data_IF_622941126320
#
_entry.id   IF_622941126320
#
_cell.length_a   1.000
_cell.length_b   1.000
_cell.length_c   1.000
_cell.angle_alpha   90.00
_cell.angle_beta   90.00
_cell.angle_gamma   90.00
#
_symmetry.space_group_name_H-M   'P 1'
#
loop_
_entity.id
_entity.type
_entity.pdbx_description
1 polymer ?
#
# COMPACT_ATOMS: atom_id res chain seq x y z
N UNK A 1 -1.17 -1.85 -17.33
CA UNK A 1 -1.22 -1.53 -16.83
C UNK A 1 -2.50 -2.26 -15.87
N UNK A 2 -2.41 -3.51 -15.64
CA UNK A 2 -2.81 -4.71 -15.53
C UNK A 2 -2.34 -5.49 -13.99
N UNK A 3 -1.16 -4.94 -13.19
CA UNK A 3 -0.88 -5.08 -12.27
C UNK A 3 -1.62 -4.54 -10.62
N UNK A 4 -1.98 -3.22 -11.06
CA UNK A 4 -2.81 -2.88 -10.17
C UNK A 4 -4.27 -3.35 -9.66
N UNK A 5 -4.89 -3.03 -11.17
CA UNK A 5 -6.43 -3.90 -10.55
C UNK A 5 -6.07 -5.28 -10.03
N UNK A 6 -5.13 -6.08 -10.53
CA UNK A 6 -5.32 -7.39 -10.02
C UNK A 6 -4.87 -6.95 -8.35
N UNK A 7 -3.86 -6.61 -7.92
CA UNK A 7 -3.86 -6.16 -6.68
C UNK A 7 -4.76 -5.50 -5.86
N UNK A 8 -6.18 -4.62 -6.91
CA UNK A 8 -7.13 -4.26 -6.53
C UNK A 8 -8.05 -5.18 -5.87
N UNK A 9 -8.18 -6.29 -6.90
CA UNK A 9 -8.97 -6.91 -6.60
C UNK A 9 -9.14 -8.01 -5.54
N UNK A 10 -7.65 -8.60 -5.04
CA UNK A 10 -6.71 -9.07 -4.13
C UNK A 10 -7.43 -8.69 -3.04
N UNK A 11 -6.95 -7.25 -2.79
CA UNK A 11 -7.38 -6.37 -1.58
C UNK A 11 -8.95 -6.66 -1.51
N UNK A 12 -9.67 -6.33 -2.28
CA UNK A 12 -11.12 -5.86 -2.29
C UNK A 12 -11.50 -7.50 -1.78
N UNK A 13 -11.16 -8.58 -1.89
CA UNK A 13 -10.87 -10.15 -1.23
C UNK A 13 -10.84 -10.11 -0.18
N UNK A 14 -9.75 -9.78 0.25
CA UNK A 14 -9.11 -9.60 1.73
C UNK A 14 -10.01 -8.88 2.95
N UNK A 15 -10.33 -7.75 2.03
CA UNK A 15 -11.29 -6.40 2.96
C UNK A 15 -12.43 -7.18 3.07
N UNK A 16 -13.34 -8.07 2.35
CA UNK A 16 -14.03 -8.84 2.93
C UNK A 16 -14.11 -9.68 4.29
N UNK A 17 -12.63 -10.25 4.20
CA UNK A 17 -12.60 -10.81 5.95
C UNK A 17 -12.63 -9.95 6.90
N UNK A 18 -13.24 -10.83 7.75
CA UNK A 18 -13.31 -10.49 9.49
C UNK A 18 -11.80 -9.65 9.87
N UNK A 19 -11.58 -8.59 10.91
CA UNK A 19 -10.39 -8.00 10.71
C UNK A 19 -9.05 -9.54 11.30
N UNK A 20 -9.93 -10.21 12.43
CA UNK A 20 -9.07 -11.40 13.01
C UNK A 20 -8.53 -11.99 11.85
N UNK A 21 -8.93 -12.41 10.40
CA UNK A 21 -8.85 -13.32 10.20
C UNK A 21 -8.05 -12.83 8.99
N UNK A 22 -8.15 -11.48 8.54
CA UNK A 22 -6.98 -10.76 7.76
C UNK A 22 -5.48 -11.41 7.63
N UNK A 23 -4.64 -12.18 6.71
CA UNK A 23 -3.50 -11.79 6.39
C UNK A 23 -2.51 -10.44 6.93
N UNK A 24 -1.46 -10.87 7.24
CA UNK A 24 -1.04 -9.40 8.24
C UNK A 24 0.55 -9.54 7.26
N UNK A 25 0.66 -10.21 6.57
CA UNK A 25 1.88 -10.42 5.70
C UNK A 25 2.02 -11.07 4.36
N UNK A 26 3.01 -10.66 4.00
CA UNK A 26 3.32 -11.20 2.20
C UNK A 26 2.93 -12.93 2.15
N UNK A 27 3.28 -13.24 3.26
CA UNK A 27 3.27 -14.80 2.75
C UNK A 27 2.10 -15.61 2.86
N UNK A 28 1.24 -15.36 4.13
CA UNK A 28 -0.21 -15.39 4.15
C UNK A 28 -1.16 -15.02 3.69
N UNK A 29 -0.84 -13.49 3.05
CA UNK A 29 -2.08 -13.16 2.10
C UNK A 29 -1.91 -14.17 0.59
N UNK A 30 -0.51 -13.83 0.69
CA UNK A 30 -0.31 -15.25 -1.27
C UNK A 30 -1.33 -16.31 -1.24
N UNK A 31 -0.34 -17.13 0.34
CA UNK A 31 -1.44 -18.44 0.61
C UNK A 31 -2.68 -18.19 0.57
N UNK A 32 -3.02 -17.12 1.17
CA UNK A 32 -5.06 -17.29 1.26
C UNK A 32 -5.51 -16.68 0.03
N UNK A 33 -5.01 -15.71 -0.94
CA UNK A 33 -5.57 -15.38 -2.01
C UNK A 33 -5.57 -16.64 -2.99
N UNK A 34 -4.19 -17.42 -2.87
CA UNK A 34 -4.33 -18.79 -3.79
C UNK A 34 -5.32 -19.74 -3.45
N UNK A 35 -5.31 -20.30 -2.40
CA UNK A 35 -6.64 -20.76 -1.74
C UNK A 35 -7.70 -20.43 -2.21
N UNK A 36 -8.03 -18.80 -2.40
CA UNK A 36 -9.48 -18.63 -2.21
C UNK A 36 -9.64 -18.66 -3.82
N UNK A 37 -8.77 -18.34 -5.24
CA UNK A 37 -8.88 -18.54 -6.54
C UNK A 37 -8.90 -19.77 -6.45
N UNK A 38 -8.19 -21.04 -5.81
CA UNK A 38 -8.34 -22.48 -6.37
C UNK A 38 -9.83 -22.45 -5.89
N UNK A 39 -10.61 -22.19 -4.58
CA UNK A 39 -11.99 -22.87 -3.87
C UNK A 39 -13.14 -22.19 -5.18
N UNK A 40 -12.52 -20.90 -5.92
CA UNK A 40 -13.60 -20.09 -6.73
C UNK A 40 -13.61 -20.86 -8.40
N UNK A 41 -12.33 -21.61 -8.58
CA UNK A 41 -12.38 -22.35 -9.75
C UNK A 41 -11.73 -21.11 -10.76
N UNK A 42 -11.16 -19.95 -10.42
CA UNK A 42 -10.32 -18.82 -11.20
C UNK A 42 -9.27 -19.09 -11.39
N UNK A 43 -8.64 -20.18 -12.09
CA UNK A 43 -7.58 -20.71 -12.23
C UNK A 43 -6.66 -20.08 -13.46
N UNK A 44 -7.34 -19.03 -14.32
CA UNK A 44 -6.41 -18.18 -14.59
C UNK A 44 -5.75 -16.94 -13.46
N UNK A 45 -6.47 -16.88 -12.55
CA UNK A 45 -6.12 -15.47 -11.65
C UNK A 45 -4.99 -16.60 -11.01
N UNK A 46 -5.42 -17.59 -10.44
CA UNK A 46 -4.18 -18.65 -9.90
C UNK A 46 -3.28 -18.28 -9.96
N UNK A 47 -3.28 -19.17 -12.01
CA UNK A 47 -2.22 -19.23 -12.50
C UNK A 47 -1.15 -17.51 -12.65
N UNK A 48 -1.88 -16.42 -12.56
CA UNK A 48 -1.27 -15.43 -12.52
C UNK A 48 -0.17 -15.06 -10.99
N UNK A 49 -1.46 -14.90 -9.70
CA UNK A 49 -0.78 -15.05 -8.97
C UNK A 49 0.32 -15.66 -8.24
N UNK A 50 0.60 -17.36 -8.78
CA UNK A 50 1.30 -18.29 -8.81
C UNK A 50 2.91 -17.57 -9.57
N UNK A 51 2.49 -16.98 -10.49
CA UNK A 51 3.88 -16.53 -11.25
C UNK A 51 5.03 -16.17 -10.96
N UNK A 52 4.59 -15.01 -9.79
CA UNK A 52 5.19 -14.08 -9.34
C UNK A 52 6.02 -14.23 -7.96
N UNK A 53 6.09 -15.75 -7.16
CA UNK A 53 6.89 -15.97 -5.79
C UNK A 53 5.85 -14.55 -4.46
N UNK A 54 5.00 -15.02 -4.22
CA UNK A 54 4.38 -14.44 -3.39
C UNK A 54 4.17 -12.88 -3.43
N UNK A 55 4.11 -12.21 -4.69
CA UNK A 55 4.46 -10.74 -4.85
C UNK A 55 2.80 -10.31 -5.13
N UNK A 56 1.77 -11.36 -5.03
CA UNK A 56 0.85 -10.63 -4.77
C UNK A 56 0.06 -10.25 -3.44
N UNK A 57 0.49 -11.35 -2.56
CA UNK A 57 0.68 -10.39 -0.95
C UNK A 57 0.43 -9.20 -1.11
N UNK A 58 1.93 -8.98 -1.57
CA UNK A 58 2.58 -7.69 -1.11
C UNK A 58 1.52 -6.65 -1.65
N UNK A 59 1.41 -6.75 -3.17
CA UNK A 59 0.83 -5.47 -3.83
C UNK A 59 -0.91 -5.61 -3.27
N UNK A 60 -1.76 -6.88 -3.00
CA UNK A 60 -2.56 -6.91 -2.40
C UNK A 60 -2.80 -5.96 -0.87
N UNK A 61 -1.75 -6.40 0.01
CA UNK A 61 -1.57 -5.60 1.38
C UNK A 61 -1.10 -4.19 1.21
N UNK A 62 -0.63 -3.52 0.32
CA UNK A 62 -0.39 -2.15 0.13
C UNK A 62 -1.71 -1.77 -0.58
N UNK A 63 -2.68 -2.14 -1.52
CA UNK A 63 -3.82 -1.50 -1.74
C UNK A 63 -4.90 -2.13 -0.69
N UNK A 64 -4.88 -2.88 0.34
CA UNK A 64 -5.64 -3.10 1.37
C UNK A 64 -5.65 -1.99 2.37
N UNK A 65 -4.05 -1.15 2.48
CA UNK A 65 -3.68 0.02 3.51
C UNK A 65 -4.38 0.96 3.06
N UNK A 66 -4.34 1.38 1.42
CA UNK A 66 -4.96 2.06 0.50
C UNK A 66 -6.52 2.28 1.09
N UNK A 67 -7.42 0.98 1.16
CA UNK A 67 -8.23 1.19 1.42
C UNK A 67 -9.03 1.32 2.37
N UNK A 68 -8.27 0.87 3.56
CA UNK A 68 -8.41 0.91 4.73
C UNK A 68 -8.26 2.81 5.23
N UNK A 69 -6.96 2.59 4.65
CA UNK A 69 -6.90 4.92 4.96
C UNK A 69 -7.81 5.59 4.58
N UNK A 70 -8.71 5.26 3.11
CA UNK A 70 -9.37 5.74 3.10
C UNK A 70 -10.67 5.72 3.54
N UNK A 71 -11.19 4.60 4.13
CA UNK A 71 -12.27 4.42 4.27
C UNK A 71 -11.86 5.05 6.22
N UNK A 72 -11.09 5.43 6.84
CA UNK A 72 -10.92 5.90 8.20
C UNK A 72 -10.36 7.20 7.86
N UNK A 73 -10.80 8.03 6.52
CA UNK A 73 -11.22 9.12 6.24
C UNK A 73 -9.47 9.78 6.49
N UNK A 74 -8.33 9.26 6.26
CA UNK A 74 -7.11 9.71 5.93
C UNK A 74 -6.68 10.64 4.63
N UNK A 75 -6.30 11.23 4.41
CA UNK A 75 -6.12 11.92 3.26
C UNK A 75 -4.92 11.09 2.29
N UNK A 76 -5.50 10.48 0.92
CA UNK A 76 -4.13 9.92 0.27
C UNK A 76 -3.04 10.92 0.38
N UNK A 77 -1.89 11.22 0.84
CA UNK A 77 -0.80 11.85 0.45
C UNK A 77 -0.04 11.49 -0.57
N UNK A 78 -0.21 11.47 -1.46
CA UNK A 78 0.87 11.77 -2.91
C UNK A 78 1.97 11.99 -2.29
N UNK A 79 3.07 10.74 -3.13
CA UNK A 79 4.54 11.18 -2.69
C UNK A 79 4.93 12.28 -3.11
N UNK A 80 4.57 13.28 -3.54
CA UNK A 80 4.99 14.22 -4.15
C UNK A 80 4.39 15.58 -3.18
N UNK A 81 3.28 14.98 -2.26
CA UNK A 81 3.13 15.84 -1.16
C UNK A 81 4.18 15.91 0.27
N UNK A 82 4.25 14.63 0.12
CA UNK A 82 5.19 14.28 1.46
C UNK A 82 6.58 14.25 1.01
N UNK A 83 7.01 14.33 0.13
CA UNK A 83 8.67 15.10 -0.30
C UNK A 83 8.60 16.67 -0.21
N UNK A 84 6.92 17.09 -0.60
CA UNK A 84 7.13 18.96 -0.52
C UNK A 84 7.10 19.37 0.85
N UNK A 85 6.51 18.04 1.70
CA UNK A 85 6.03 18.63 3.70
C UNK A 85 7.31 17.97 3.97
N UNK A 86 8.28 17.18 3.35
CA UNK A 86 9.41 16.92 4.12
C UNK A 86 10.65 18.02 3.55
N UNK A 87 10.73 18.61 2.72
CA UNK A 87 11.63 19.95 2.30
C UNK A 87 10.90 21.04 3.13
N UNK A 88 10.07 21.37 2.87
CA UNK A 88 9.60 22.30 4.21
C UNK A 88 9.99 22.19 5.38
N UNK A 89 9.55 20.93 5.94
CA UNK A 89 10.35 21.07 7.48
C UNK A 89 11.54 20.93 7.43
N UNK A 90 12.13 20.70 6.88
CA UNK A 90 13.81 20.32 6.74
C UNK A 90 14.24 21.87 6.81
N UNK A 91 13.75 22.38 5.60
CA UNK A 91 14.46 23.74 5.41
C UNK A 91 13.68 25.11 6.49
N UNK A 92 12.45 24.73 6.92
CA UNK A 92 12.27 25.60 7.76
C UNK A 92 12.74 25.51 9.43
N UNK A 93 13.29 24.42 9.81
CA UNK A 93 14.20 23.84 10.90
C UNK A 93 15.77 24.35 10.84
N UNK A 94 16.23 24.79 9.27
CA UNK A 94 17.37 25.15 9.38
C UNK A 94 17.19 26.61 9.51
N UNK A 95 16.37 27.38 9.00
CA UNK A 95 15.48 29.02 9.28
C UNK A 95 15.76 29.48 10.22
N UNK A 96 16.11 28.77 11.50
CA UNK A 96 16.45 29.02 12.68
C UNK A 96 18.25 29.81 13.04
N UNK A 97 18.49 29.39 11.91
CA UNK A 97 20.31 30.32 12.08
C UNK A 97 20.36 30.80 10.83
N UNK A 98 19.87 32.13 10.46
CA UNK A 98 20.19 33.00 9.39
C UNK A 98 20.10 34.45 10.30
N UNK A 99 20.67 34.71 11.30
CA UNK A 99 20.98 36.05 11.61
C UNK A 99 21.83 36.12 10.43
N UNK A 100 21.84 37.16 9.63
CA UNK A 100 22.79 37.58 8.91
C UNK A 100 23.15 39.35 9.43
N UNK A 101 24.70 39.32 9.54
CA UNK A 101 25.38 40.42 10.34
C UNK A 101 25.29 41.79 9.18
N UNK A 102 24.36 42.40 9.61
CA UNK A 102 24.60 43.89 9.15
C UNK A 102 25.89 44.42 9.32
N UNK A 103 26.91 44.57 8.67
CA UNK A 103 28.06 45.14 9.17
C UNK A 103 27.78 46.62 8.98
N UNK A 104 27.93 47.37 9.98
CA UNK A 104 28.21 49.06 10.09
C UNK A 104 29.78 49.07 9.89
#
# INVERSE_FOLDING_TARGET
MRVNAFDEANAEMISALPLHDRPSDRASASEWICSEYRRKGQMTELAFAQRDGKRCGDGALDALKCLEDTKAGKPLQRLSTMVARWYRESVLKEDGRLRIPVHD
#
